data_IF_710071369998
#
_entry.id   IF_710071369998
#
_cell.length_a   1.000
_cell.length_b   1.000
_cell.length_c   1.000
_cell.angle_alpha   90.00
_cell.angle_beta   90.00
_cell.angle_gamma   90.00
#
_symmetry.space_group_name_H-M   'P 1'
#
loop_
_entity.id
_entity.type
_entity.pdbx_description
1 polymer ?
#
# COMPACT_ATOMS: atom_id res chain seq x y z
N UNK A 1 3.28 -0.91 -41.96
CA UNK A 1 2.13 -0.31 -41.50
C UNK A 1 2.06 -1.44 -40.27
N UNK A 2 3.26 -1.58 -38.98
CA UNK A 2 3.45 -2.27 -38.11
C UNK A 2 3.82 -1.46 -37.21
N UNK A 3 4.36 -0.19 -37.27
CA UNK A 3 4.58 0.49 -36.27
C UNK A 3 3.58 1.42 -35.61
N UNK A 4 2.45 1.23 -35.88
CA UNK A 4 1.05 1.98 -35.18
C UNK A 4 0.77 1.26 -33.84
N UNK A 5 0.57 0.06 -34.17
CA UNK A 5 0.26 -1.24 -33.24
C UNK A 5 1.19 -1.25 -32.18
N UNK A 6 2.75 -1.14 -32.33
CA UNK A 6 3.28 -1.61 -31.67
C UNK A 6 3.57 -0.36 -30.22
N UNK A 7 3.51 1.06 -31.22
CA UNK A 7 3.08 2.06 -30.23
C UNK A 7 2.23 1.89 -30.07
N UNK A 8 0.96 1.76 -29.95
CA UNK A 8 -0.19 1.37 -29.12
C UNK A 8 -0.51 0.70 -28.50
N UNK A 9 0.48 -0.64 -28.48
CA UNK A 9 0.86 -1.55 -27.71
C UNK A 9 1.86 -0.96 -26.03
N UNK A 10 2.71 -0.21 -26.75
CA UNK A 10 3.67 0.18 -26.02
C UNK A 10 2.96 1.48 -25.20
N UNK A 11 2.02 2.86 -25.65
CA UNK A 11 1.30 3.29 -25.08
C UNK A 11 0.44 2.81 -24.12
N UNK A 12 -0.53 1.87 -24.26
CA UNK A 12 -1.04 0.54 -23.42
C UNK A 12 -0.72 0.67 -22.50
N UNK A 13 0.52 -0.27 -22.64
CA UNK A 13 1.48 -0.82 -21.73
C UNK A 13 2.15 0.51 -20.38
N UNK A 14 2.33 1.40 -21.19
CA UNK A 14 2.80 2.99 -20.07
C UNK A 14 1.72 3.81 -19.77
N UNK A 15 0.34 3.54 -20.38
CA UNK A 15 -1.28 3.70 -19.67
C UNK A 15 -1.56 2.99 -18.73
N UNK A 16 -0.88 2.06 -18.43
CA UNK A 16 -1.35 0.65 -17.51
C UNK A 16 -0.38 0.72 -16.14
N UNK A 17 0.89 1.12 -16.78
CA UNK A 17 2.19 0.74 -15.49
C UNK A 17 1.89 1.59 -14.38
N UNK A 18 1.25 2.59 -14.13
CA UNK A 18 1.08 3.93 -13.16
C UNK A 18 -0.14 4.11 -12.72
N UNK A 19 -0.90 3.40 -12.98
CA UNK A 19 -2.31 3.45 -12.42
C UNK A 19 -2.57 3.22 -11.16
N UNK A 20 -2.40 4.34 -10.29
CA UNK A 20 -2.52 4.49 -8.84
C UNK A 20 -3.71 3.27 -7.98
N UNK A 21 -4.79 3.25 -8.89
CA UNK A 21 -5.89 2.13 -8.71
C UNK A 21 -5.22 0.69 -8.54
N UNK A 22 -4.09 0.67 -9.90
CA UNK A 22 -3.64 -0.86 -9.87
C UNK A 22 -2.38 -1.09 -8.88
N UNK A 23 -1.67 0.14 -8.50
CA UNK A 23 -0.38 -0.45 -7.67
C UNK A 23 -1.29 -0.21 -6.30
N UNK A 24 -2.48 0.02 -5.99
CA UNK A 24 -3.05 -0.27 -4.62
C UNK A 24 -3.44 -1.75 -5.28
N UNK A 25 -4.49 -2.16 -5.68
CA UNK A 25 -4.85 -3.46 -5.43
C UNK A 25 -3.23 -4.43 -5.66
N UNK A 26 -2.04 -4.35 -6.82
CA UNK A 26 -0.96 -5.07 -6.28
C UNK A 26 -0.55 -5.10 -4.88
N UNK A 27 -0.18 -4.13 -4.48
CA UNK A 27 0.08 -3.97 -2.86
C UNK A 27 -0.95 -4.45 -2.12
N UNK A 28 -1.79 -4.62 -1.97
CA UNK A 28 -3.24 -5.53 -1.50
C UNK A 28 -2.34 -7.11 -1.47
N UNK A 29 -2.46 -7.44 -2.88
CA UNK A 29 -2.65 -8.94 -3.23
C UNK A 29 -0.65 -9.39 -2.69
N UNK A 30 0.24 -8.14 -2.94
CA UNK A 30 1.44 -8.28 -2.71
C UNK A 30 1.50 -8.63 -0.68
N UNK A 31 0.73 -7.58 0.00
CA UNK A 31 0.63 -7.91 1.39
C UNK A 31 0.25 -9.29 1.82
N UNK A 32 -0.94 -9.54 0.96
CA UNK A 32 -1.40 -10.57 1.11
C UNK A 32 -0.95 -11.93 1.31
N UNK A 33 -0.11 -11.87 0.24
CA UNK A 33 1.24 -12.85 0.02
C UNK A 33 2.54 -12.79 1.04
N UNK A 34 2.14 -11.63 2.21
CA UNK A 34 3.59 -11.57 2.83
C UNK A 34 4.57 -11.03 2.05
N UNK A 35 4.63 -10.52 1.23
CA UNK A 35 5.98 -9.40 0.26
C UNK A 35 5.91 -8.40 1.05
N UNK A 36 5.94 -8.30 1.75
CA UNK A 36 5.85 -6.82 2.52
C UNK A 36 6.60 -5.31 1.90
N UNK A 37 7.66 -6.23 1.06
CA UNK A 37 8.54 -5.10 0.54
C UNK A 37 8.34 -4.58 -0.51
N UNK A 38 7.57 -5.50 -1.37
CA UNK A 38 6.83 -5.25 -2.77
C UNK A 38 5.56 -4.54 -2.13
N UNK A 39 5.06 -4.71 -1.10
CA UNK A 39 3.53 -4.10 -1.06
C UNK A 39 4.28 -2.70 -0.27
N UNK A 40 4.94 -2.04 0.18
CA UNK A 40 5.56 -1.09 0.26
C UNK A 40 5.29 -0.04 -0.23
N UNK A 41 6.50 -0.98 -1.79
CA UNK A 41 6.72 -0.24 -2.80
C UNK A 41 5.30 0.49 -3.47
N UNK A 42 4.62 -0.47 -3.89
CA UNK A 42 3.99 -0.11 -4.90
C UNK A 42 2.42 0.92 -3.99
N UNK A 43 2.02 0.49 -2.49
CA UNK A 43 1.37 1.58 -1.79
C UNK A 43 2.11 3.08 -1.78
N UNK A 44 3.41 2.96 -1.81
CA UNK A 44 4.12 4.63 -2.01
C UNK A 44 4.13 5.18 -3.02
N UNK A 45 4.60 4.08 -4.58
CA UNK A 45 3.71 5.01 -5.47
C UNK A 45 2.41 5.41 -6.12
N UNK A 46 1.61 4.30 -5.49
CA UNK A 46 0.41 4.79 -5.38
C UNK A 46 -0.34 6.04 -4.86
N UNK A 47 0.83 6.57 -3.44
CA UNK A 47 0.92 7.81 -2.26
C UNK A 47 1.28 8.61 -3.04
N UNK A 48 1.91 8.30 -4.04
CA UNK A 48 2.51 10.32 -4.42
C UNK A 48 1.58 10.77 -5.81
N UNK A 49 0.59 10.12 -5.98
CA UNK A 49 -0.13 10.65 -6.88
C UNK A 49 -1.31 10.66 -6.58
N UNK A 50 -2.17 9.84 -6.05
CA UNK A 50 -3.13 10.13 -5.24
C UNK A 50 -3.01 9.51 -3.30
N UNK A 51 -3.85 10.72 -2.49
CA UNK A 51 -3.84 9.59 -1.38
C UNK A 51 -4.60 8.62 -0.76
N UNK A 52 -3.92 7.65 -0.26
CA UNK A 52 -4.12 6.17 -0.12
C UNK A 52 -5.99 6.65 0.94
N UNK A 53 -6.65 5.36 0.60
CA UNK A 53 -7.71 5.64 1.53
C UNK A 53 -7.42 4.58 2.88
N UNK A 54 -8.51 4.41 3.94
CA UNK A 54 -7.82 3.89 5.15
C UNK A 54 -7.50 2.04 5.16
N UNK A 55 -7.68 1.52 4.20
CA UNK A 55 -7.88 0.01 4.08
C UNK A 55 -6.31 0.29 3.72
N UNK A 56 -5.96 0.63 2.11
CA UNK A 56 -4.77 0.85 1.93
C UNK A 56 -3.55 1.50 2.75
N UNK A 57 -3.49 2.18 3.64
CA UNK A 57 -2.68 2.73 4.55
C UNK A 57 -2.77 1.84 5.72
N UNK A 58 -3.62 0.83 6.02
CA UNK A 58 -3.93 0.12 7.08
C UNK A 58 -2.44 -0.77 7.06
N UNK A 59 -2.94 -1.59 5.17
CA UNK A 59 -1.85 -2.94 4.47
C UNK A 59 -0.90 -2.39 4.78
N UNK A 60 -0.27 -0.98 4.29
CA UNK A 60 0.96 -0.04 3.88
C UNK A 60 1.27 -0.26 5.27
N UNK A 61 0.75 0.60 6.57
CA UNK A 61 1.13 -0.14 7.89
C UNK A 61 1.92 -0.78 8.69
N UNK A 62 0.83 -2.13 8.36
CA UNK A 62 1.04 -3.50 8.13
C UNK A 62 2.35 -4.09 8.09
N UNK A 63 2.37 -3.97 6.58
CA UNK A 63 3.84 -3.98 5.84
C UNK A 63 4.94 -3.60 6.25
N UNK A 64 4.84 -2.12 6.59
CA UNK A 64 6.42 -1.77 7.71
C UNK A 64 6.36 -2.48 8.90
N UNK A 65 4.99 -2.96 9.71
CA UNK A 65 5.43 -3.75 11.07
C UNK A 65 5.79 -4.60 10.81
N UNK A 66 5.75 -5.58 9.54
CA UNK A 66 6.45 -6.71 9.22
C UNK A 66 7.53 -6.98 8.95
N UNK A 67 8.03 -5.61 8.19
CA UNK A 67 9.58 -5.46 7.10
C UNK A 67 10.50 -4.38 8.83
N UNK A 68 9.55 -4.73 9.88
CA UNK A 68 10.50 -4.30 11.39
C UNK A 68 10.66 -2.81 11.28
N UNK A 69 10.31 -1.70 10.21
CA UNK A 69 10.53 -0.37 10.11
C UNK A 69 9.26 0.28 10.99
N UNK A 70 9.63 0.11 12.33
CA UNK A 70 8.58 0.65 13.26
C UNK A 70 8.46 1.54 13.35
N UNK A 71 9.20 3.34 13.05
CA UNK A 71 8.44 4.54 13.09
C UNK A 71 7.42 4.36 12.17
N UNK A 72 7.63 4.32 10.80
CA UNK A 72 6.50 4.20 9.51
C UNK A 72 5.92 3.52 9.92
N UNK A 73 5.58 2.28 10.47
CA UNK A 73 4.63 1.40 10.94
C UNK A 73 3.35 2.40 11.82
N UNK A 74 4.38 2.92 12.46
CA UNK A 74 3.54 3.56 14.04
C UNK A 74 2.60 5.12 12.82
N UNK A 75 3.44 5.85 12.65
CA UNK A 75 3.09 6.57 11.92
C UNK A 75 1.92 6.61 10.94
N UNK A 76 1.83 5.41 10.01
CA UNK A 76 1.29 5.12 9.01
C UNK A 76 -0.41 4.27 9.34
N UNK A 77 -0.25 3.48 10.49
CA UNK A 77 -1.20 3.02 11.41
C UNK A 77 -2.34 3.63 12.10
N UNK A 78 -1.65 4.80 12.62
CA UNK A 78 -2.38 6.10 13.06
C UNK A 78 -3.32 7.03 12.03
N UNK A 79 -2.49 7.16 10.94
CA UNK A 79 -3.33 7.53 9.72
C UNK A 79 -4.32 6.74 9.29
N UNK A 80 -4.13 5.53 9.43
CA UNK A 80 -5.23 4.55 9.00
C UNK A 80 -6.31 4.55 9.96
N UNK A 81 -5.97 4.66 11.46
CA UNK A 81 -7.18 4.95 12.33
C UNK A 81 -7.89 5.70 11.84
N UNK A 82 -7.30 7.04 11.73
CA UNK A 82 -7.78 8.66 11.52
C UNK A 82 -8.76 8.74 10.11
N UNK A 83 -8.48 7.95 9.37
CA UNK A 83 -9.16 7.66 7.89
C UNK A 83 -10.75 6.77 7.96
N UNK A 84 -10.18 6.24 9.03
CA UNK A 84 -11.82 5.40 9.30
C UNK A 84 -11.68 4.10 8.74
N UNK A 85 -10.86 3.60 9.80
CA UNK A 85 -11.19 1.44 9.72
C UNK A 85 -12.14 1.13 10.48
N UNK A 86 -12.61 0.15 9.49
CA UNK A 86 -13.91 -0.83 10.22
C UNK A 86 -13.03 -1.47 12.09
N UNK A 87 -14.05 -1.97 12.91
CA UNK A 87 -13.65 -1.65 13.91
C UNK A 87 -13.21 -3.05 13.71
N UNK A 88 -12.98 -3.99 13.14
CA UNK A 88 -11.75 -5.18 13.27
C UNK A 88 -10.60 -4.76 12.89
N UNK A 89 -10.16 -3.77 11.84
CA UNK A 89 -8.86 -3.25 11.54
C UNK A 89 -8.15 -2.60 12.07
N UNK A 90 -9.29 -1.72 12.88
CA UNK A 90 -9.19 -0.66 14.28
C UNK A 90 -8.50 -1.58 15.50
N UNK A 91 -9.04 -2.34 15.75
CA UNK A 91 -8.62 -3.12 16.95
C UNK A 91 -7.38 -3.92 16.41
N UNK A 92 -7.12 -4.76 15.49
CA UNK A 92 -5.67 -4.80 14.88
C UNK A 92 -4.38 -4.00 15.01
N UNK A 93 -5.07 -2.48 14.02
CA UNK A 93 -3.94 -1.43 13.97
C UNK A 93 -3.58 -1.31 15.80
N UNK A 94 -4.75 -0.95 16.15
CA UNK A 94 -4.31 -0.34 17.79
C UNK A 94 -2.91 -1.89 18.47
N UNK A 95 -3.51 -3.03 18.47
CA UNK A 95 -2.47 -4.42 19.06
C UNK A 95 -1.24 -3.75 18.40
N UNK A 96 -1.34 -4.08 17.25
CA UNK A 96 0.40 -3.55 16.43
C UNK A 96 1.05 -2.15 16.87
N UNK A 97 0.42 -1.34 17.11
CA UNK A 97 0.88 -0.41 17.57
C UNK A 97 1.79 -0.08 19.22
N UNK A 98 0.75 -0.95 20.20
CA UNK A 98 0.85 -1.14 21.61
C UNK A 98 2.40 -1.80 21.05
N UNK A 99 2.57 -2.78 20.53
CA UNK A 99 3.45 -4.14 20.58
C UNK A 99 4.60 -2.81 20.13
N UNK A 100 4.65 -2.52 18.94
CA UNK A 100 5.53 -1.75 18.61
C UNK A 100 6.42 -0.44 19.42
N UNK A 101 5.44 -0.06 20.56
CA UNK A 101 5.86 1.43 21.05
C UNK A 101 6.36 0.90 22.38
N UNK A 102 5.81 -0.30 22.74
CA UNK A 102 6.37 -0.84 24.13
C UNK A 102 7.77 -1.02 24.48
N UNK A 103 8.73 -0.55 23.55
CA UNK A 103 9.87 -1.35 23.46
C UNK A 103 10.96 -0.18 23.98
#
# INVERSE_FOLDING_TARGET
KRDVAYELATKARRTISGDPLISIVLGRVSYERKDFSRAIQLFQESAREKPLDARSLYCLGMAHAQARHKAEAKEILNRALQAGLSDAEAGEAKRVLADIGGG
#
